data_IF_888685823875
#
_entry.id   IF_888685823875
#
_cell.length_a   1.000
_cell.length_b   1.000
_cell.length_c   1.000
_cell.angle_alpha   90.00
_cell.angle_beta   90.00
_cell.angle_gamma   90.00
#
_symmetry.space_group_name_H-M   'P 1'
#
loop_
_entity.id
_entity.type
_entity.pdbx_description
1 polymer ?
#
# COMPACT_ATOMS: atom_id res chain seq x y z
N UNK A 1 45.19 61.22 9.90
CA UNK A 1 45.17 60.69 8.58
C UNK A 1 45.18 58.84 8.72
N UNK A 2 44.13 58.54 8.15
CA UNK A 2 43.73 57.32 7.15
C UNK A 2 42.45 56.82 6.95
N UNK A 3 41.81 57.14 6.01
CA UNK A 3 40.36 56.60 5.13
C UNK A 3 40.62 55.11 4.96
N UNK A 4 39.32 54.70 5.40
CA UNK A 4 38.47 53.36 4.56
C UNK A 4 37.21 53.66 4.67
N UNK A 5 36.61 53.77 2.94
CA UNK A 5 35.12 54.15 2.61
C UNK A 5 34.71 53.11 2.63
N UNK A 6 33.23 52.90 3.21
CA UNK A 6 31.99 52.53 2.27
C UNK A 6 31.65 51.41 1.20
N UNK A 7 30.75 50.89 1.72
CA UNK A 7 29.76 50.14 0.55
C UNK A 7 28.58 49.73 1.46
N UNK A 8 27.33 50.58 1.42
CA UNK A 8 25.75 49.99 1.10
C UNK A 8 25.56 49.50 0.06
N UNK A 9 24.65 48.51 0.12
CA UNK A 9 23.70 48.59 -0.83
C UNK A 9 22.54 48.21 0.04
N UNK A 10 21.83 49.16 -0.02
CA UNK A 10 20.31 49.21 0.41
C UNK A 10 20.27 48.60 -1.13
N UNK A 11 19.16 47.68 -1.18
CA UNK A 11 17.70 47.24 -2.39
C UNK A 11 16.46 47.13 -0.82
N UNK A 12 15.98 47.92 -1.48
CA UNK A 12 14.30 48.15 -1.21
C UNK A 12 13.76 47.49 -2.24
N UNK A 13 12.71 46.30 -2.20
CA UNK A 13 11.86 45.78 -3.03
C UNK A 13 10.65 45.59 -2.20
N UNK A 14 9.64 46.50 -2.14
CA UNK A 14 8.64 46.43 -2.09
C UNK A 14 7.55 45.11 -1.83
N UNK A 15 6.86 45.32 -0.36
CA UNK A 15 5.99 44.32 0.13
C UNK A 15 4.65 43.81 -0.92
N UNK A 16 4.05 42.74 -0.79
CA UNK A 16 2.60 42.93 -1.47
C UNK A 16 2.16 42.53 0.24
N UNK A 17 1.23 43.81 0.51
CA UNK A 17 0.06 43.41 1.48
C UNK A 17 -1.13 42.39 0.99
N UNK A 18 -0.89 41.12 1.45
CA UNK A 18 -2.32 40.14 1.01
C UNK A 18 -2.95 40.06 2.57
N UNK A 19 -3.86 41.10 3.14
CA UNK A 19 -5.10 40.79 4.14
C UNK A 19 -5.75 39.58 4.57
N UNK A 20 -5.46 38.51 5.68
CA UNK A 20 -6.39 37.39 6.12
C UNK A 20 -5.61 37.06 6.74
N UNK A 21 -6.30 37.22 7.93
CA UNK A 21 -6.21 36.71 9.59
C UNK A 21 -5.03 35.63 9.99
N UNK A 22 -4.75 36.29 10.98
CA UNK A 22 -3.76 35.50 11.87
C UNK A 22 -4.40 34.24 12.55
N UNK A 23 -4.07 32.75 11.63
CA UNK A 23 -4.18 31.54 12.53
C UNK A 23 -2.97 30.58 12.53
N UNK A 24 -2.64 30.90 13.77
CA UNK A 24 -0.87 30.15 14.17
C UNK A 24 -0.92 29.17 13.17
N UNK A 25 -0.13 29.27 12.04
CA UNK A 25 0.51 28.31 11.34
C UNK A 25 1.77 27.47 12.33
N UNK A 26 0.87 26.55 13.11
CA UNK A 26 1.30 25.87 13.50
C UNK A 26 2.50 24.66 12.45
N UNK A 27 3.34 24.68 12.15
CA UNK A 27 4.72 23.81 11.70
C UNK A 27 4.53 22.52 12.24
N UNK A 28 3.59 21.80 10.88
CA UNK A 28 3.51 20.46 11.81
C UNK A 28 4.94 19.72 12.52
N UNK A 29 5.51 19.13 14.00
CA UNK A 29 6.31 18.96 14.05
C UNK A 29 6.93 17.50 12.97
N UNK A 30 8.16 17.67 12.82
CA UNK A 30 8.94 16.59 12.33
C UNK A 30 8.69 15.34 12.53
N UNK A 31 7.85 14.70 11.96
CA UNK A 31 7.41 13.02 12.24
C UNK A 31 6.31 12.02 12.33
N UNK A 32 5.46 13.18 11.23
CA UNK A 32 4.36 12.14 10.88
C UNK A 32 3.97 12.50 9.27
N UNK A 33 4.69 11.40 8.88
CA UNK A 33 3.80 11.80 7.44
C UNK A 33 2.59 11.41 6.95
N UNK A 34 1.54 12.45 6.96
CA UNK A 34 0.34 12.47 6.09
C UNK A 34 0.15 11.54 5.38
N UNK A 35 -0.80 10.05 5.40
CA UNK A 35 -0.95 9.85 3.84
C UNK A 35 -2.82 10.01 4.02
N UNK A 36 -3.38 11.40 4.34
CA UNK A 36 -4.38 11.88 4.08
C UNK A 36 -5.31 11.76 2.78
N UNK A 37 -4.77 11.76 1.45
CA UNK A 37 -4.82 11.46 0.15
C UNK A 37 -4.33 10.34 -1.05
N UNK A 38 -5.18 9.87 -1.86
CA UNK A 38 -4.54 8.83 -2.54
C UNK A 38 -3.45 9.01 -3.02
N UNK A 39 -3.04 10.38 -3.90
CA UNK A 39 -1.97 11.06 -4.35
C UNK A 39 -0.66 10.93 -3.77
N UNK A 40 -0.87 10.99 -2.24
CA UNK A 40 -0.01 10.84 -0.69
C UNK A 40 0.78 9.95 -0.82
N UNK A 41 -0.51 9.17 -0.63
CA UNK A 41 -0.52 7.17 -0.27
C UNK A 41 0.62 6.59 -1.79
N UNK A 42 0.25 7.19 -3.02
CA UNK A 42 1.02 6.91 -4.37
C UNK A 42 2.04 7.51 -4.20
N UNK A 43 2.42 8.63 -3.97
CA UNK A 43 3.74 9.63 -4.08
C UNK A 43 4.82 8.79 -3.18
N UNK A 44 4.33 8.36 -1.75
CA UNK A 44 4.45 7.65 -0.67
C UNK A 44 5.42 6.34 -1.41
N UNK A 45 4.77 5.55 -1.68
CA UNK A 45 4.86 4.00 -2.43
C UNK A 45 6.00 3.84 -3.42
N UNK A 46 5.83 5.29 -4.28
CA UNK A 46 6.74 5.52 -5.59
C UNK A 46 8.30 5.08 -5.22
N UNK A 47 8.66 4.35 -5.85
CA UNK A 47 10.04 3.96 -5.67
C UNK A 47 10.38 3.27 -4.46
N UNK A 48 9.34 2.93 -3.68
CA UNK A 48 9.64 1.70 -2.78
C UNK A 48 9.56 0.22 -2.79
N UNK A 49 9.47 -0.57 -2.18
CA UNK A 49 9.80 -1.86 -2.02
C UNK A 49 8.96 -2.11 -0.85
N UNK A 50 7.74 -3.39 -0.74
CA UNK A 50 6.90 -3.75 -0.62
C UNK A 50 7.44 -5.36 -0.30
N UNK A 51 7.99 -5.91 1.02
CA UNK A 51 7.98 -7.63 1.08
C UNK A 51 7.00 -7.85 2.25
N UNK A 52 6.03 -9.14 1.57
CA UNK A 52 5.56 -9.98 2.35
C UNK A 52 6.30 -11.55 2.25
N UNK A 53 6.44 -11.86 3.57
CA UNK A 53 7.23 -13.18 3.71
C UNK A 53 6.65 -13.74 5.52
N UNK A 54 6.89 -14.89 5.57
CA UNK A 54 6.86 -15.80 6.52
C UNK A 54 5.16 -15.47 7.58
N UNK A 55 5.43 -15.46 8.46
CA UNK A 55 3.61 -14.58 9.45
C UNK A 55 3.20 -13.17 8.63
N UNK A 56 3.57 -12.59 7.50
CA UNK A 56 3.23 -11.69 6.67
C UNK A 56 2.27 -12.56 6.09
N UNK A 57 2.26 -13.65 5.36
CA UNK A 57 1.71 -14.50 4.35
C UNK A 57 0.51 -14.69 4.99
N UNK A 58 -1.09 -14.14 4.86
CA UNK A 58 -1.97 -14.75 5.72
C UNK A 58 -2.90 -15.83 4.95
N UNK A 59 -3.45 -17.00 5.67
CA UNK A 59 -3.61 -18.38 5.56
C UNK A 59 -4.77 -18.04 4.12
N UNK A 60 -5.63 -16.91 3.63
CA UNK A 60 -5.92 -16.88 2.72
C UNK A 60 -5.79 -15.70 1.47
N UNK A 61 -4.68 -15.54 1.05
CA UNK A 61 -4.55 -14.45 -0.02
C UNK A 61 -5.27 -14.77 -1.06
N UNK A 62 -5.91 -13.50 -1.20
CA UNK A 62 -6.88 -13.16 -2.08
C UNK A 62 -8.31 -13.87 -2.12
N UNK A 63 -8.60 -14.61 -0.58
CA UNK A 63 -9.34 -14.92 -0.31
C UNK A 63 -9.21 -16.54 -0.81
N UNK A 64 -8.54 -17.15 -0.91
CA UNK A 64 -8.31 -18.40 -1.10
C UNK A 64 -7.39 -19.29 -0.20
N UNK A 65 -7.75 -20.25 0.11
CA UNK A 65 -7.00 -20.70 0.83
C UNK A 65 -5.11 -21.00 0.58
N UNK A 66 -4.64 -20.90 1.17
CA UNK A 66 -2.90 -21.05 0.52
C UNK A 66 -2.88 -22.65 0.46
N UNK A 67 -3.68 -23.32 1.98
CA UNK A 67 -3.77 -24.98 1.31
C UNK A 67 -4.17 -25.85 -0.03
N UNK A 68 -5.00 -24.70 -1.20
CA UNK A 68 -5.75 -25.46 -2.19
C UNK A 68 -4.55 -25.78 -2.83
N UNK A 69 -4.33 -26.58 -3.70
CA UNK A 69 -3.79 -26.60 -5.58
C UNK A 69 -4.31 -26.40 -6.14
N UNK A 70 -4.66 -24.93 -6.44
CA UNK A 70 -4.72 -24.55 -7.83
C UNK A 70 -3.90 -24.21 -8.95
N UNK A 71 -3.17 -25.09 -8.95
CA UNK A 71 -1.31 -25.15 -9.86
C UNK A 71 -1.11 -24.05 -9.88
N UNK A 72 -1.31 -23.06 -11.38
CA UNK A 72 -0.25 -22.39 -11.52
C UNK A 72 -0.64 -20.85 -10.53
N UNK A 73 -1.97 -21.16 -10.28
CA UNK A 73 -2.80 -20.05 -9.32
C UNK A 73 -2.64 -20.33 -7.81
N UNK A 74 -2.38 -21.10 -7.77
CA UNK A 74 -2.42 -21.44 -5.84
C UNK A 74 -1.58 -20.17 -5.11
N UNK A 75 -2.23 -20.00 -4.30
CA UNK A 75 -1.67 -18.80 -3.09
C UNK A 75 -0.82 -19.38 -2.39
N UNK A 76 -0.22 -20.51 -2.51
CA UNK A 76 1.10 -21.10 -1.69
C UNK A 76 2.28 -20.55 -1.95
N UNK A 77 2.68 -19.02 -1.54
CA UNK A 77 3.71 -18.33 -1.43
C UNK A 77 4.81 -18.71 -0.32
N UNK A 78 6.32 -18.87 -0.67
CA UNK A 78 7.11 -18.34 0.25
C UNK A 78 7.39 -16.86 0.52
N UNK A 79 7.23 -16.00 -0.76
CA UNK A 79 7.21 -14.96 0.00
C UNK A 79 6.96 -14.05 -1.96
N UNK A 80 6.14 -12.67 -1.60
CA UNK A 80 5.85 -11.75 -2.68
C UNK A 80 6.50 -10.46 -2.05
N UNK A 81 7.36 -10.11 -3.28
CA UNK A 81 7.67 -8.86 -3.40
C UNK A 81 7.62 -7.79 -3.98
N UNK A 82 6.55 -6.48 -3.67
CA UNK A 82 5.74 -5.41 -5.01
C UNK A 82 7.14 -4.47 -4.53
N UNK A 83 7.20 -3.81 -5.82
CA UNK A 83 8.12 -2.79 -5.99
C UNK A 83 6.83 -1.70 -7.35
N UNK A 84 7.20 -1.00 -6.62
CA UNK A 84 6.09 0.71 -6.95
C UNK A 84 7.00 2.05 -7.65
N UNK A 85 6.28 1.89 -8.96
CA UNK A 85 6.91 2.80 -9.90
C UNK A 85 6.22 3.20 -11.03
N UNK A 86 6.14 4.92 -11.56
CA UNK A 86 5.57 5.39 -11.70
C UNK A 86 3.65 4.56 -12.11
N UNK A 87 3.36 4.76 -10.84
CA UNK A 87 2.19 4.60 -10.11
C UNK A 87 1.23 2.66 -10.32
N UNK A 88 2.43 1.82 -11.10
CA UNK A 88 2.38 0.76 -10.74
C UNK A 88 3.09 -0.21 -10.17
N UNK A 89 3.18 -1.37 -9.82
CA UNK A 89 3.57 -2.35 -9.18
C UNK A 89 3.82 -3.33 -10.21
N UNK A 90 4.80 -3.50 -9.93
CA UNK A 90 5.44 -4.90 -10.41
C UNK A 90 5.58 -5.80 -9.15
N UNK A 91 4.92 -7.01 -9.03
CA UNK A 91 4.66 -8.04 -8.41
C UNK A 91 5.51 -9.09 -8.71
N UNK A 92 6.41 -10.00 -7.67
CA UNK A 92 7.25 -11.14 -7.97
C UNK A 92 7.24 -12.19 -6.79
N UNK A 93 6.46 -12.80 -6.90
CA UNK A 93 5.89 -14.10 -5.96
C UNK A 93 6.82 -15.21 -5.73
N UNK A 94 7.39 -15.39 -5.31
CA UNK A 94 7.89 -16.60 -4.98
C UNK A 94 6.82 -17.52 -4.36
N UNK A 95 6.65 -18.38 -5.51
CA UNK A 95 5.44 -19.60 -4.92
C UNK A 95 6.33 -20.81 -4.50
N UNK A 96 5.49 -21.59 -3.46
CA UNK A 96 6.35 -22.28 -2.48
C UNK A 96 5.12 -24.04 -3.35
N UNK A 97 5.45 -24.71 -1.84
CA UNK A 97 4.78 -26.44 -2.65
C UNK A 97 3.71 -26.40 -2.49
N UNK A 98 2.28 -27.36 -2.02
CA UNK A 98 1.44 -26.92 -1.83
C UNK A 98 1.74 -28.91 -1.57
N UNK A 99 1.27 -29.16 -0.45
CA UNK A 99 1.44 -30.67 0.10
C UNK A 99 0.45 -31.04 0.45
N UNK A 100 0.21 -32.31 1.13
CA UNK A 100 -1.09 -33.25 1.63
C UNK A 100 -1.15 -32.54 2.90
N UNK A 101 -0.38 -32.04 3.82
CA UNK A 101 -0.22 -31.40 5.29
C UNK A 101 -0.37 -29.53 4.82
N UNK A 102 -0.90 -29.47 3.78
CA UNK A 102 -0.75 -28.02 3.67
C UNK A 102 0.20 -27.05 3.00
N UNK A 103 0.19 -25.37 2.96
CA UNK A 103 1.41 -24.89 2.14
C UNK A 103 2.93 -25.01 2.48
N UNK A 104 3.64 -25.48 2.09
CA UNK A 104 4.77 -25.81 2.05
C UNK A 104 5.83 -24.51 1.74
N UNK A 105 5.82 -23.77 2.49
CA UNK A 105 6.76 -22.27 2.35
C UNK A 105 7.97 -22.37 1.58
N UNK A 106 8.63 -23.73 1.41
CA UNK A 106 9.76 -23.51 0.69
C UNK A 106 9.92 -22.85 -0.80
N UNK A 107 10.83 -22.08 -1.33
CA UNK A 107 10.86 -21.65 -2.58
C UNK A 107 11.20 -23.07 -3.78
N UNK A 108 9.97 -22.89 -4.28
CA UNK A 108 9.80 -23.86 -5.19
C UNK A 108 9.71 -23.56 -7.15
N UNK A 109 8.91 -22.42 -7.28
CA UNK A 109 8.57 -21.30 -8.53
C UNK A 109 8.69 -19.67 -7.95
N UNK A 110 9.08 -19.14 -9.37
CA UNK A 110 8.69 -17.88 -9.36
C UNK A 110 7.56 -17.46 -10.64
N UNK A 111 7.06 -16.34 -10.07
CA UNK A 111 5.98 -15.45 -10.90
C UNK A 111 6.53 -14.08 -10.86
N UNK A 112 6.17 -13.34 -11.80
CA UNK A 112 6.46 -12.20 -12.23
C UNK A 112 5.04 -11.42 -12.88
N UNK A 113 3.94 -10.49 -12.33
CA UNK A 113 3.14 -9.85 -12.82
C UNK A 113 3.52 -7.97 -12.67
N UNK A 114 3.27 -7.33 -13.75
CA UNK A 114 3.20 -5.88 -13.49
C UNK A 114 1.80 -5.64 -13.81
N UNK A 115 1.25 -4.36 -13.09
CA UNK A 115 0.43 -4.15 -13.14
C UNK A 115 0.04 -2.95 -13.95
N UNK A 116 -1.18 -2.84 -14.99
CA UNK A 116 -1.30 -1.88 -16.13
C UNK A 116 -2.31 -0.57 -15.31
N UNK A 117 -2.04 -0.80 -14.09
CA UNK A 117 -2.89 0.24 -13.09
C UNK A 117 -3.19 0.01 -11.75
N UNK A 118 -3.03 1.00 -10.91
CA UNK A 118 -3.08 0.64 -9.51
C UNK A 118 -3.86 2.14 -8.90
N UNK A 119 -5.10 1.92 -8.67
CA UNK A 119 -6.23 3.34 -8.43
C UNK A 119 -6.56 2.99 -6.44
N UNK A 120 -6.30 3.92 -5.89
CA UNK A 120 -6.78 3.97 -4.40
C UNK A 120 -7.65 5.14 -4.83
N UNK A 121 -8.80 4.92 -3.82
CA UNK A 121 -9.76 6.16 -3.47
C UNK A 121 -10.50 5.74 -1.46
N UNK A 122 -11.51 6.43 -1.38
CA UNK A 122 -11.75 6.65 -0.54
C UNK A 122 -10.79 6.56 0.51
N UNK A 123 -9.69 7.27 0.98
CA UNK A 123 -9.20 7.63 1.84
C UNK A 123 -9.57 7.84 3.10
N UNK A 124 -9.64 7.24 4.67
CA UNK A 124 -9.64 7.69 5.62
C UNK A 124 -8.94 7.33 6.80
N UNK A 125 -8.68 8.09 7.71
CA UNK A 125 -7.56 7.99 9.07
C UNK A 125 -6.37 8.16 8.85
N UNK A 126 -5.58 8.68 7.84
CA UNK A 126 -4.20 9.20 7.42
C UNK A 126 -4.05 7.74 6.73
N UNK A 127 -4.85 7.40 6.26
CA UNK A 127 -4.32 5.77 5.55
C UNK A 127 -4.61 4.37 6.76
N UNK A 128 -5.44 4.73 7.26
CA UNK A 128 -6.06 3.92 8.18
C UNK A 128 -6.89 2.76 7.35
N UNK A 129 -7.37 3.08 6.41
CA UNK A 129 -8.64 2.49 5.34
C UNK A 129 -8.27 3.04 4.31
N UNK A 130 -7.91 2.55 3.12
CA UNK A 130 -8.45 2.83 1.42
C UNK A 130 -8.73 2.57 0.30
N UNK A 131 -9.93 2.11 -0.12
CA UNK A 131 -9.55 1.23 -1.28
C UNK A 131 -8.69 1.30 -2.33
N UNK A 132 -8.86 -0.17 -2.48
CA UNK A 132 -7.80 -0.07 -3.70
C UNK A 132 -8.24 -1.39 -4.39
N UNK A 133 -7.42 -0.94 -6.04
CA UNK A 133 -7.92 -1.51 -7.26
C UNK A 133 -6.15 -1.30 -7.78
N UNK A 134 -6.11 -3.12 -7.93
CA UNK A 134 -5.05 -3.69 -8.83
C UNK A 134 -5.30 -3.79 -9.82
N UNK A 135 -4.70 -3.67 -10.99
CA UNK A 135 -5.15 -4.10 -12.48
C UNK A 135 -4.54 -4.90 -13.11
N UNK A 136 -4.17 -5.82 -13.59
CA UNK A 136 -3.28 -6.84 -14.34
C UNK A 136 -3.81 -7.47 -15.69
N UNK A 137 -2.86 -7.83 -16.50
CA UNK A 137 -3.44 -8.31 -17.82
C UNK A 137 -4.26 -9.53 -17.51
N UNK A 138 -5.46 -9.90 -17.25
CA UNK A 138 -6.21 -10.55 -17.26
C UNK A 138 -7.35 -11.07 -16.15
N UNK A 139 -6.95 -10.19 -15.26
CA UNK A 139 -7.76 -10.11 -14.25
C UNK A 139 -6.66 -9.16 -13.21
N UNK A 140 -8.25 -8.69 -12.20
CA UNK A 140 -7.79 -7.55 -10.83
C UNK A 140 -7.93 -8.15 -9.73
N UNK A 141 -7.54 -7.00 -8.58
CA UNK A 141 -7.26 -7.55 -7.39
C UNK A 141 -8.43 -6.11 -6.72
N UNK A 142 -9.21 -6.33 -5.87
CA UNK A 142 -9.98 -5.72 -5.15
C UNK A 142 -9.88 -5.60 -3.68
N UNK A 143 -10.07 -4.40 -3.12
CA UNK A 143 -10.21 -4.51 -1.33
C UNK A 143 -10.00 -3.41 -1.00
N UNK A 144 -9.31 -3.20 0.33
CA UNK A 144 -9.12 -2.44 1.09
C UNK A 144 -7.32 -2.33 1.74
N UNK A 145 -7.03 -0.82 1.75
CA UNK A 145 -5.46 -1.61 2.22
C UNK A 145 -5.55 -0.20 3.60
N UNK A 146 -4.37 -0.35 4.64
CA UNK A 146 -3.93 0.05 5.13
C UNK A 146 -2.57 0.55 5.20
N UNK A 147 -1.97 1.91 5.48
CA UNK A 147 -0.05 2.21 5.67
C UNK A 147 -0.22 2.33 7.30
N UNK A 148 0.84 2.03 7.91
CA UNK A 148 1.16 2.28 9.00
C UNK A 148 1.28 3.66 9.59
N UNK A 149 1.47 4.24 10.50
CA UNK A 149 1.46 5.68 10.84
C UNK A 149 3.08 6.27 10.50
N UNK A 150 4.09 5.40 10.91
CA UNK A 150 5.46 5.36 10.50
C UNK A 150 5.93 4.82 8.80
N UNK A 151 5.03 4.56 7.88
CA UNK A 151 5.05 4.08 7.13
C UNK A 151 5.51 2.61 6.51
N UNK A 152 5.95 2.06 7.61
CA UNK A 152 6.80 1.06 7.25
C UNK A 152 5.55 -0.18 6.97
N UNK A 153 5.16 -0.63 7.20
CA UNK A 153 4.09 -1.15 7.10
C UNK A 153 2.45 -1.12 5.99
N UNK A 154 2.34 -1.80 4.76
CA UNK A 154 1.45 -1.78 3.58
C UNK A 154 0.39 -3.04 4.35
N UNK A 155 -0.64 -3.38 4.66
CA UNK A 155 -1.89 -3.98 5.09
C UNK A 155 -2.45 -3.80 3.92
N UNK A 156 -2.53 -5.25 3.23
CA UNK A 156 -4.03 -5.23 1.66
C UNK A 156 -4.35 -6.03 2.19
N UNK A 157 -5.96 -5.83 1.92
CA UNK A 157 -6.95 -7.26 2.06
C UNK A 157 -7.44 -6.99 0.81
N UNK A 158 -7.02 -8.43 -0.24
CA UNK A 158 -7.21 -8.07 -1.33
C UNK A 158 -8.29 -9.24 -1.75
N UNK A 159 -9.19 -8.92 -2.48
CA UNK A 159 -9.82 -10.52 -3.38
C UNK A 159 -9.64 -9.93 -5.07
N UNK A 160 -10.20 -11.45 -5.72
CA UNK A 160 -10.15 -11.27 -7.42
C UNK A 160 -11.10 -10.64 -7.47
N UNK A 161 -11.41 -9.50 -8.53
CA UNK A 161 -12.43 -8.84 -8.46
C UNK A 161 -13.99 -10.22 -8.96
N UNK A 162 -14.91 -9.26 -8.40
CA UNK A 162 -16.28 -9.96 -8.61
C UNK A 162 -16.38 -11.69 -7.76
N UNK A 163 -15.47 -11.85 -7.01
CA UNK A 163 -15.53 -12.67 -6.02
C UNK A 163 -16.26 -12.58 -4.61
N UNK A 164 -15.70 -11.62 -4.01
CA UNK A 164 -15.86 -10.59 -2.69
C UNK A 164 -17.00 -9.14 -2.89
N UNK A 165 -17.40 -9.74 -2.42
CA UNK A 165 -18.29 -7.83 -1.50
C UNK A 165 -18.07 -7.50 -0.25
N UNK A 166 -18.32 -6.20 -0.10
CA UNK A 166 -18.00 -5.76 2.03
C UNK A 166 -16.48 -5.78 1.93
N UNK A 167 -15.36 -6.14 0.73
CA UNK A 167 -14.31 -5.67 0.70
C UNK A 167 -13.58 -3.91 0.98
N UNK A 168 -14.41 -3.32 1.62
CA UNK A 168 -14.17 -1.34 1.48
C UNK A 168 -14.04 -0.99 2.35
N UNK A 169 -13.88 0.24 2.60
CA UNK A 169 -13.78 0.69 3.61
C UNK A 169 -14.91 1.35 3.99
N UNK A 170 -16.00 1.61 3.46
CA UNK A 170 -16.92 2.02 3.51
C UNK A 170 -17.81 1.06 4.16
N UNK A 171 -17.55 -0.18 4.08
CA UNK A 171 -18.56 -1.53 4.90
C UNK A 171 -17.77 -1.87 5.76
N UNK A 172 -16.00 -2.01 6.35
CA UNK A 172 -15.38 -1.91 7.46
C UNK A 172 -14.23 -1.44 7.23
N UNK A 173 -13.10 -1.47 8.37
CA UNK A 173 -12.21 -1.37 8.54
C UNK A 173 -10.91 -2.35 7.66
N UNK A 174 -9.85 -2.93 7.78
CA UNK A 174 -9.09 -3.93 7.13
C UNK A 174 -9.19 -4.92 7.90
N UNK A 175 -9.61 -6.30 7.42
CA UNK A 175 -9.93 -7.29 8.67
C UNK A 175 -11.25 -7.66 9.14
N UNK A 176 -12.03 -6.25 8.93
CA UNK A 176 -13.07 -6.28 9.44
C UNK A 176 -14.07 -7.53 8.72
N UNK A 177 -14.96 -8.51 9.55
CA UNK A 177 -15.74 -9.33 9.12
C UNK A 177 -17.35 -9.08 8.79
N UNK A 178 -17.05 -8.20 7.63
CA UNK A 178 -17.72 -7.76 6.44
C UNK A 178 -17.62 -8.35 5.04
N UNK A 179 -16.71 -9.24 4.61
CA UNK A 179 -16.63 -9.78 3.59
C UNK A 179 -17.71 -11.16 3.18
N UNK A 180 -18.29 -11.01 2.16
CA UNK A 180 -19.01 -12.33 1.94
C UNK A 180 -18.17 -12.70 0.44
N UNK A 181 -17.62 -13.79 0.52
CA UNK A 181 -16.78 -14.60 -0.58
C UNK A 181 -18.07 -15.39 -1.04
N UNK A 182 -17.97 -15.39 -2.79
CA UNK A 182 -19.09 -16.04 -3.10
C UNK A 182 -19.68 -16.52 -2.28
N UNK A 183 -21.10 -15.56 -1.95
CA UNK A 183 -22.72 -15.70 -1.26
C UNK A 183 -22.13 -16.38 0.23
N UNK A 184 -21.10 -16.71 0.71
CA UNK A 184 -21.02 -17.07 1.74
C UNK A 184 -19.88 -16.32 2.68
N UNK A 185 -20.25 -15.82 3.91
CA UNK A 185 -19.46 -15.01 4.75
C UNK A 185 -17.65 -16.00 4.93
N UNK A 186 -17.05 -14.88 4.85
CA UNK A 186 -15.14 -15.07 4.49
C UNK A 186 -15.13 -15.09 6.30
N UNK A 187 -14.48 -16.14 6.46
CA UNK A 187 -14.19 -16.65 7.55
C UNK A 187 -12.14 -16.72 7.75
N UNK A 188 -11.73 -16.43 6.18
CA UNK A 188 -10.26 -16.81 6.39
C UNK A 188 -9.79 -15.47 6.92
N UNK A 189 -8.20 -15.14 6.51
CA UNK A 189 -7.76 -14.27 6.99
C UNK A 189 -6.92 -13.91 5.28
N UNK A 190 -7.08 -12.73 5.01
CA UNK A 190 -6.67 -12.23 3.80
C UNK A 190 -5.71 -10.65 4.16
N UNK A 191 -5.43 -10.51 5.02
CA UNK A 191 -4.92 -9.77 5.62
C UNK A 191 -3.03 -9.79 5.59
N UNK A 192 -2.49 -9.37 4.03
CA UNK A 192 -1.02 -9.14 3.39
C UNK A 192 -0.57 -8.45 3.78
N UNK A 193 0.61 -8.67 4.49
CA UNK A 193 1.72 -7.64 5.51
C UNK A 193 2.42 -7.40 4.79
N UNK A 194 3.30 -6.39 4.16
CA UNK A 194 3.99 -5.91 3.53
C UNK A 194 5.08 -4.98 4.27
N UNK A 195 6.47 -5.54 4.52
CA UNK A 195 7.38 -4.57 4.63
C UNK A 195 8.14 -3.69 3.84
N UNK A 196 7.54 -2.39 4.27
CA UNK A 196 7.97 -1.41 3.37
C UNK A 196 9.62 -0.75 3.44
N UNK A 197 10.17 -0.73 2.48
CA UNK A 197 11.26 -0.45 2.54
C UNK A 197 11.80 0.46 1.09
N UNK A 198 12.96 1.33 1.28
CA UNK A 198 13.58 2.12 -0.16
C UNK A 198 13.69 0.95 -1.10
N UNK A 199 13.11 1.08 -2.24
CA UNK A 199 13.95 0.24 -3.33
C UNK A 199 15.28 0.10 -3.66
N UNK A 200 15.46 -1.06 -4.14
CA UNK A 200 16.69 -1.33 -4.55
C UNK A 200 17.10 -1.29 -5.64
#
# INVERSE_FOLDING_TARGET
>A
MKKKLLSAVVLCALGFVGCGDDSDGETPPPGSQKFTTADGIRTYLDGKSMLMEGANIPSHPNGFSEDDDLGAVSQCYEKVQMTSSGGNFTVNSGLATVRADGCDHVAAKSQSFTSTAVLIENVKGNAECFDITITFVGFKQVGRGMLSEDGKKLTLELFFEGQAVGATCAAGEVGASTVVLNKQPFTGNAKQVYMVSAGQ
#
